data_IF_854535080505
#
_entry.id   IF_854535080505
#
_cell.length_a   1.000
_cell.length_b   1.000
_cell.length_c   1.000
_cell.angle_alpha   90.00
_cell.angle_beta   90.00
_cell.angle_gamma   90.00
#
_symmetry.space_group_name_H-M   'P 1'
#
loop_
_entity.id
_entity.type
_entity.pdbx_description
1 polymer ?
2 non-polymer ?
3 non-polymer ?
4 non-polymer ?
5 non-polymer ?
6 water ?
#
# COMPACT_ATOMS: atom_id res chain seq x y z
N UNK A 1 -4.50 -5.02 20.52
CA UNK A 1 -3.17 -4.48 20.10
C UNK A 1 -2.71 -5.20 18.82
N UNK A 2 -1.66 -4.68 18.18
CA UNK A 2 -1.14 -5.32 16.96
C UNK A 2 -0.51 -6.66 17.33
N UNK A 3 -0.72 -7.67 16.51
CA UNK A 3 -0.20 -8.99 16.80
C UNK A 3 0.83 -9.52 15.82
N UNK A 4 1.91 -10.05 16.36
CA UNK A 4 2.95 -10.64 15.54
C UNK A 4 3.01 -12.12 15.96
N UNK A 5 2.76 -12.99 14.99
CA UNK A 5 2.77 -14.43 15.24
C UNK A 5 3.95 -15.11 14.56
N UNK A 6 4.79 -15.79 15.34
CA UNK A 6 5.91 -16.50 14.73
C UNK A 6 5.38 -17.77 14.09
N UNK A 7 5.98 -18.19 12.99
CA UNK A 7 5.54 -19.37 12.27
C UNK A 7 6.50 -20.50 12.56
N UNK A 8 6.32 -21.63 11.86
CA UNK A 8 7.21 -22.77 12.04
C UNK A 8 8.64 -22.40 11.65
N UNK A 9 8.80 -21.46 10.73
CA UNK A 9 10.13 -21.02 10.32
C UNK A 9 10.37 -19.69 11.05
N UNK A 10 11.42 -19.63 11.88
CA UNK A 10 11.80 -18.47 12.68
C UNK A 10 11.67 -17.09 12.05
N UNK A 11 12.42 -16.83 10.99
CA UNK A 11 12.38 -15.51 10.39
C UNK A 11 11.10 -15.08 9.68
N UNK A 12 10.18 -16.01 9.43
CA UNK A 12 8.93 -15.65 8.79
C UNK A 12 7.90 -15.29 9.85
N UNK A 13 7.33 -14.10 9.74
CA UNK A 13 6.35 -13.63 10.72
C UNK A 13 5.02 -13.24 10.11
N UNK A 14 3.94 -13.51 10.82
CA UNK A 14 2.59 -13.14 10.41
C UNK A 14 2.29 -11.89 11.22
N UNK A 15 1.77 -10.84 10.57
CA UNK A 15 1.45 -9.62 11.29
C UNK A 15 -0.02 -9.36 11.12
N UNK A 16 -0.68 -8.99 12.20
CA UNK A 16 -2.12 -8.72 12.17
C UNK A 16 -2.30 -7.34 12.83
N UNK A 17 -2.30 -6.27 12.02
CA UNK A 17 -2.45 -4.88 12.44
C UNK A 17 -3.63 -4.55 13.32
N UNK A 18 -3.43 -3.56 14.18
CA UNK A 18 -4.45 -3.07 15.09
C UNK A 18 -5.51 -2.39 14.19
N UNK A 19 -6.73 -2.86 14.23
CA UNK A 19 -7.79 -2.29 13.38
C UNK A 19 -8.87 -1.55 14.16
N UNK A 20 -9.15 -0.32 13.75
CA UNK A 20 -10.17 0.50 14.39
C UNK A 20 -11.44 0.53 13.57
N UNK A 21 -12.56 0.16 14.21
CA UNK A 21 -13.83 0.15 13.53
C UNK A 21 -14.22 -1.26 13.12
N UNK A 22 -15.22 -1.35 12.25
CA UNK A 22 -15.69 -2.63 11.75
C UNK A 22 -15.48 -2.68 10.25
N UNK A 23 -16.12 -3.63 9.58
CA UNK A 23 -15.93 -3.77 8.15
C UNK A 23 -16.83 -2.94 7.24
N UNK A 24 -17.31 -1.82 7.75
CA UNK A 24 -18.14 -0.89 6.97
C UNK A 24 -17.66 0.52 7.31
N UNK A 25 -16.49 0.58 7.92
CA UNK A 25 -15.90 1.85 8.30
C UNK A 25 -14.73 1.55 9.23
N UNK A 26 -13.52 1.55 8.68
CA UNK A 26 -12.37 1.25 9.52
C UNK A 26 -11.13 2.05 9.13
N UNK A 27 -10.08 1.84 9.92
CA UNK A 27 -8.81 2.49 9.68
C UNK A 27 -7.72 1.69 10.38
N UNK A 28 -6.59 1.54 9.72
CA UNK A 28 -5.45 0.88 10.33
C UNK A 28 -4.16 1.29 9.63
N UNK A 29 -3.04 1.17 10.34
CA UNK A 29 -1.74 1.47 9.75
C UNK A 29 -1.34 0.13 9.17
N UNK A 30 -1.20 0.07 7.85
CA UNK A 30 -0.82 -1.19 7.21
C UNK A 30 0.68 -1.35 7.30
N UNK A 31 1.38 -0.28 7.63
CA UNK A 31 2.83 -0.33 7.77
C UNK A 31 3.30 0.84 8.60
N UNK A 32 4.34 0.62 9.39
CA UNK A 32 4.89 1.67 10.24
C UNK A 32 6.36 1.32 10.37
N UNK A 33 7.20 2.13 9.75
CA UNK A 33 8.64 1.93 9.72
C UNK A 33 9.28 1.61 11.07
N UNK A 34 9.07 2.51 12.02
CA UNK A 34 9.63 2.37 13.34
C UNK A 34 9.17 1.09 14.02
N UNK A 35 7.87 0.82 13.98
CA UNK A 35 7.32 -0.39 14.56
C UNK A 35 7.93 -1.65 13.93
N UNK A 36 7.98 -1.68 12.59
CA UNK A 36 8.52 -2.84 11.88
C UNK A 36 9.99 -3.09 12.16
N UNK A 37 10.77 -2.03 12.23
CA UNK A 37 12.19 -2.18 12.48
C UNK A 37 12.49 -2.75 13.85
N UNK A 38 11.82 -2.24 14.88
CA UNK A 38 12.10 -2.79 16.19
C UNK A 38 11.54 -4.20 16.23
N UNK A 39 10.49 -4.47 15.46
CA UNK A 39 9.93 -5.82 15.40
C UNK A 39 10.92 -6.82 14.82
N UNK A 40 11.60 -6.43 13.74
CA UNK A 40 12.56 -7.29 13.08
C UNK A 40 13.92 -7.26 13.75
N UNK A 41 14.18 -6.20 14.50
CA UNK A 41 15.45 -6.10 15.20
C UNK A 41 16.55 -5.50 14.35
N UNK A 42 16.28 -5.29 13.06
CA UNK A 42 17.27 -4.71 12.18
C UNK A 42 16.63 -3.61 11.34
N UNK A 43 17.46 -2.73 10.80
CA UNK A 43 16.93 -1.68 9.94
C UNK A 43 16.51 -2.33 8.63
N UNK A 44 15.38 -1.91 8.10
CA UNK A 44 14.88 -2.46 6.86
C UNK A 44 14.20 -1.34 6.09
N UNK A 45 14.56 -1.20 4.82
CA UNK A 45 13.99 -0.16 3.99
C UNK A 45 13.24 -0.76 2.82
N UNK A 46 11.99 -0.34 2.63
CA UNK A 46 11.22 -0.84 1.51
C UNK A 46 11.30 0.21 0.41
N UNK A 47 11.74 -0.21 -0.78
CA UNK A 47 11.89 0.74 -1.89
C UNK A 47 10.84 0.61 -2.97
N UNK A 48 9.97 -0.39 -2.87
CA UNK A 48 8.98 -0.56 -3.90
C UNK A 48 7.67 -1.16 -3.36
N UNK A 49 6.53 -0.62 -3.80
CA UNK A 49 5.23 -1.17 -3.43
C UNK A 49 4.63 -1.70 -4.72
N UNK A 50 4.15 -2.94 -4.67
CA UNK A 50 3.54 -3.56 -5.84
C UNK A 50 2.10 -3.90 -5.54
N UNK A 51 1.30 -3.88 -6.60
CA UNK A 51 -0.13 -4.13 -6.50
C UNK A 51 -0.59 -5.00 -7.68
N UNK A 52 -1.18 -6.15 -7.37
CA UNK A 52 -1.65 -7.03 -8.43
C UNK A 52 -3.07 -7.51 -8.24
N UNK A 53 -3.69 -7.92 -9.33
CA UNK A 53 -5.05 -8.43 -9.29
C UNK A 53 -5.06 -9.77 -10.01
N UNK A 54 -5.65 -10.77 -9.38
CA UNK A 54 -5.70 -12.13 -9.94
C UNK A 54 -7.10 -12.72 -9.83
N UNK A 55 -7.43 -13.61 -10.79
CA UNK A 55 -8.71 -14.29 -10.79
C UNK A 55 -8.56 -15.57 -9.99
N UNK A 56 -9.69 -16.11 -9.53
CA UNK A 56 -9.69 -17.33 -8.75
C UNK A 56 -8.80 -18.40 -9.38
N UNK A 57 -8.06 -19.08 -8.53
CA UNK A 57 -7.16 -20.13 -8.97
C UNK A 57 -5.86 -19.72 -9.60
N UNK A 58 -5.71 -18.43 -9.89
CA UNK A 58 -4.44 -18.01 -10.45
C UNK A 58 -3.40 -18.14 -9.34
N UNK A 59 -2.34 -18.88 -9.63
CA UNK A 59 -1.27 -19.08 -8.67
C UNK A 59 -0.10 -18.32 -9.27
N UNK A 60 0.44 -17.41 -8.49
CA UNK A 60 1.56 -16.62 -8.97
C UNK A 60 2.73 -17.05 -8.15
N UNK A 61 3.77 -17.57 -8.77
CA UNK A 61 4.83 -17.86 -7.86
C UNK A 61 5.93 -18.87 -7.81
N UNK A 62 6.55 -18.68 -6.66
CA UNK A 62 7.73 -19.32 -6.18
C UNK A 62 8.72 -18.56 -7.02
N UNK A 63 8.89 -17.33 -6.55
CA UNK A 63 9.79 -16.35 -7.11
C UNK A 63 10.74 -15.88 -6.02
N UNK A 64 11.90 -15.44 -6.45
CA UNK A 64 12.90 -14.91 -5.56
C UNK A 64 13.92 -14.23 -6.43
N UNK A 65 14.76 -13.41 -5.82
CA UNK A 65 15.82 -12.75 -6.55
C UNK A 65 17.09 -13.14 -5.80
N UNK A 66 18.12 -13.46 -6.57
CA UNK A 66 19.40 -13.89 -6.05
C UNK A 66 20.34 -12.83 -5.50
N UNK A 67 21.24 -13.28 -4.63
CA UNK A 67 22.24 -12.43 -4.04
C UNK A 67 21.85 -11.05 -3.58
N UNK A 68 22.63 -10.07 -4.04
CA UNK A 68 22.42 -8.68 -3.68
C UNK A 68 21.06 -8.14 -4.06
N UNK A 69 20.35 -8.83 -4.94
CA UNK A 69 19.05 -8.35 -5.35
C UNK A 69 17.90 -9.00 -4.62
N UNK A 70 18.22 -9.88 -3.67
CA UNK A 70 17.19 -10.57 -2.90
C UNK A 70 16.23 -9.56 -2.29
N UNK A 71 14.94 -9.85 -2.38
CA UNK A 71 13.93 -8.96 -1.85
C UNK A 71 13.23 -9.49 -0.59
N UNK A 72 13.14 -8.66 0.43
CA UNK A 72 12.40 -9.04 1.61
C UNK A 72 11.03 -8.53 1.20
N UNK A 73 9.97 -9.25 1.52
CA UNK A 73 8.65 -8.82 1.12
C UNK A 73 7.65 -8.87 2.25
N UNK A 74 6.92 -7.78 2.42
CA UNK A 74 5.86 -7.68 3.43
C UNK A 74 4.60 -7.66 2.58
N UNK A 75 3.85 -8.75 2.61
CA UNK A 75 2.66 -8.90 1.78
C UNK A 75 1.33 -8.97 2.51
N UNK A 76 0.27 -8.47 1.85
CA UNK A 76 -1.07 -8.48 2.38
C UNK A 76 -2.05 -8.55 1.22
N UNK A 77 -3.32 -8.75 1.55
CA UNK A 77 -4.38 -8.84 0.55
C UNK A 77 -5.45 -7.79 0.84
N UNK A 78 -5.61 -6.82 -0.07
CA UNK A 78 -6.56 -5.72 0.11
C UNK A 78 -7.96 -6.03 -0.40
N UNK A 79 -8.09 -7.04 -1.25
CA UNK A 79 -9.37 -7.43 -1.79
C UNK A 79 -9.39 -8.95 -1.95
N UNK A 80 -10.45 -9.59 -1.49
CA UNK A 80 -10.52 -11.03 -1.61
C UNK A 80 -9.65 -11.79 -0.63
N UNK A 81 -9.18 -12.95 -1.05
CA UNK A 81 -8.37 -13.81 -0.19
C UNK A 81 -7.41 -14.67 -0.99
N UNK A 82 -6.23 -14.89 -0.46
CA UNK A 82 -5.24 -15.71 -1.12
C UNK A 82 -4.58 -16.59 -0.08
N UNK A 83 -4.00 -17.69 -0.53
CA UNK A 83 -3.25 -18.56 0.36
C UNK A 83 -1.83 -18.18 -0.04
N UNK A 84 -1.10 -17.56 0.87
CA UNK A 84 0.25 -17.10 0.61
C UNK A 84 1.28 -18.07 1.18
N UNK A 85 2.38 -18.22 0.46
CA UNK A 85 3.42 -19.14 0.85
C UNK A 85 4.85 -18.60 0.78
N UNK A 86 5.63 -18.93 1.80
CA UNK A 86 7.03 -18.54 1.90
C UNK A 86 7.83 -19.83 2.00
N UNK A 87 8.89 -19.93 1.22
CA UNK A 87 9.72 -21.12 1.24
C UNK A 87 11.14 -20.72 1.56
N UNK A 88 11.76 -21.38 2.54
CA UNK A 88 13.14 -21.07 2.90
C UNK A 88 14.04 -21.65 1.83
N UNK A 89 14.86 -20.82 1.18
CA UNK A 89 15.73 -21.36 0.15
C UNK A 89 17.19 -21.04 0.40
N UNK A 90 17.51 -20.83 1.68
CA UNK A 90 18.87 -20.55 2.09
C UNK A 90 19.51 -21.91 2.30
N UNK A 91 20.43 -22.27 1.42
CA UNK A 91 21.09 -23.57 1.51
C UNK A 91 21.65 -23.94 2.90
N UNK A 92 22.23 -22.96 3.59
CA UNK A 92 22.80 -23.23 4.91
C UNK A 92 21.79 -23.16 6.05
N UNK A 93 20.52 -22.94 5.73
CA UNK A 93 19.52 -22.84 6.77
C UNK A 93 19.00 -24.18 7.25
N UNK A 94 18.77 -24.30 8.56
CA UNK A 94 18.26 -25.50 9.23
C UNK A 94 16.87 -25.82 8.70
N UNK A 95 16.16 -24.80 8.23
CA UNK A 95 14.82 -24.96 7.71
C UNK A 95 14.73 -24.92 6.17
N UNK A 96 15.87 -25.07 5.51
CA UNK A 96 15.93 -25.06 4.04
C UNK A 96 14.86 -25.99 3.47
N UNK A 97 14.14 -25.52 2.45
CA UNK A 97 13.13 -26.35 1.84
C UNK A 97 11.79 -26.38 2.57
N UNK A 98 11.76 -25.85 3.78
CA UNK A 98 10.52 -25.82 4.52
C UNK A 98 9.70 -24.63 4.04
N UNK A 99 8.38 -24.73 4.20
CA UNK A 99 7.49 -23.68 3.78
C UNK A 99 6.50 -23.34 4.86
N UNK A 100 5.89 -22.17 4.70
CA UNK A 100 4.88 -21.67 5.62
C UNK A 100 3.74 -21.17 4.75
N UNK A 101 2.51 -21.56 5.06
CA UNK A 101 1.38 -21.12 4.30
C UNK A 101 0.35 -20.43 5.17
N UNK A 102 -0.14 -19.28 4.73
CA UNK A 102 -1.11 -18.53 5.50
C UNK A 102 -2.18 -17.92 4.61
N UNK A 103 -3.41 -17.88 5.10
CA UNK A 103 -4.51 -17.27 4.37
C UNK A 103 -4.48 -15.79 4.68
N UNK A 104 -4.41 -14.98 3.63
CA UNK A 104 -4.38 -13.53 3.76
C UNK A 104 -5.61 -13.01 3.04
N UNK A 105 -6.41 -12.22 3.74
CA UNK A 105 -7.63 -11.69 3.15
C UNK A 105 -7.84 -10.23 3.49
N UNK A 106 -8.72 -9.62 2.72
CA UNK A 106 -9.04 -8.23 2.94
C UNK A 106 -9.68 -8.16 4.30
N UNK A 107 -10.46 -9.19 4.58
CA UNK A 107 -11.17 -9.28 5.83
C UNK A 107 -10.28 -9.47 7.06
N UNK A 108 -9.41 -10.48 7.03
CA UNK A 108 -8.58 -10.72 8.20
C UNK A 108 -7.42 -9.75 8.35
N UNK A 109 -7.07 -9.09 7.24
CA UNK A 109 -5.98 -8.11 7.23
C UNK A 109 -4.63 -8.62 7.69
N UNK A 110 -4.39 -9.91 7.54
CA UNK A 110 -3.10 -10.46 7.93
C UNK A 110 -2.07 -10.08 6.87
N UNK A 111 -0.83 -10.05 7.32
CA UNK A 111 0.30 -9.74 6.48
C UNK A 111 1.34 -10.80 6.76
N UNK A 112 2.15 -11.13 5.76
CA UNK A 112 3.22 -12.09 5.96
C UNK A 112 4.54 -11.41 5.62
N UNK A 113 5.49 -11.48 6.54
CA UNK A 113 6.81 -10.93 6.34
C UNK A 113 7.70 -12.05 5.90
N UNK A 114 8.23 -11.93 4.70
CA UNK A 114 9.09 -12.93 4.07
C UNK A 114 10.45 -12.29 3.81
N UNK A 115 11.46 -12.64 4.62
CA UNK A 115 12.82 -12.10 4.51
C UNK A 115 13.54 -12.51 3.24
N UNK A 116 14.67 -11.87 3.02
CA UNK A 116 15.50 -12.20 1.88
C UNK A 116 15.90 -13.65 2.15
N UNK A 117 16.02 -14.44 1.10
CA UNK A 117 16.41 -15.82 1.28
C UNK A 117 15.25 -16.79 1.18
N UNK A 118 14.07 -16.27 0.86
CA UNK A 118 12.86 -17.07 0.71
C UNK A 118 12.24 -16.92 -0.68
N UNK A 119 11.51 -17.93 -1.09
CA UNK A 119 10.82 -17.90 -2.37
C UNK A 119 9.41 -17.55 -1.96
N UNK A 120 8.66 -16.85 -2.81
CA UNK A 120 7.31 -16.46 -2.48
C UNK A 120 6.30 -16.89 -3.54
N UNK A 121 5.08 -17.18 -3.09
CA UNK A 121 4.02 -17.57 -4.01
C UNK A 121 2.66 -17.46 -3.34
N UNK A 122 1.60 -17.43 -4.14
CA UNK A 122 0.26 -17.38 -3.60
C UNK A 122 -0.78 -17.77 -4.64
N UNK A 123 -1.93 -18.27 -4.17
CA UNK A 123 -3.01 -18.65 -5.07
C UNK A 123 -4.22 -17.85 -4.67
N UNK A 124 -4.97 -17.41 -5.66
CA UNK A 124 -6.17 -16.64 -5.43
C UNK A 124 -7.31 -17.61 -5.07
N UNK A 125 -7.95 -17.38 -3.93
CA UNK A 125 -9.03 -18.25 -3.45
C UNK A 125 -10.41 -17.64 -3.70
N UNK A 126 -10.49 -16.32 -3.73
CA UNK A 126 -11.73 -15.61 -3.98
C UNK A 126 -11.91 -15.43 -5.49
N UNK A 127 -13.07 -14.91 -5.89
CA UNK A 127 -13.36 -14.71 -7.32
C UNK A 127 -12.20 -13.93 -7.91
N UNK A 128 -11.80 -12.87 -7.20
CA UNK A 128 -10.68 -12.03 -7.58
C UNK A 128 -9.98 -11.62 -6.29
N UNK A 129 -8.68 -11.42 -6.36
CA UNK A 129 -7.93 -10.99 -5.19
C UNK A 129 -6.95 -9.90 -5.63
N UNK A 130 -6.83 -8.86 -4.81
CA UNK A 130 -5.87 -7.81 -5.08
C UNK A 130 -4.83 -7.92 -3.99
N UNK A 131 -3.63 -8.24 -4.43
CA UNK A 131 -2.48 -8.49 -3.59
C UNK A 131 -1.56 -7.27 -3.57
N UNK A 132 -1.17 -6.84 -2.38
CA UNK A 132 -0.28 -5.70 -2.24
C UNK A 132 0.95 -6.08 -1.46
N UNK A 133 2.08 -5.53 -1.83
CA UNK A 133 3.25 -5.85 -1.05
C UNK A 133 4.38 -4.87 -1.21
N UNK A 134 5.28 -4.90 -0.24
CA UNK A 134 6.42 -4.01 -0.21
C UNK A 134 7.69 -4.86 -0.31
N UNK A 135 8.64 -4.40 -1.12
CA UNK A 135 9.88 -5.13 -1.29
C UNK A 135 11.06 -4.29 -0.82
N UNK A 136 12.05 -4.94 -0.20
CA UNK A 136 13.22 -4.24 0.31
C UNK A 136 14.24 -3.93 -0.80
N UNK A 137 14.05 -4.52 -1.98
CA UNK A 137 14.95 -4.21 -3.08
C UNK A 137 14.17 -4.14 -4.38
N UNK A 138 14.77 -3.51 -5.38
CA UNK A 138 14.13 -3.34 -6.66
C UNK A 138 14.02 -4.59 -7.52
N UNK A 139 12.97 -4.62 -8.31
CA UNK A 139 12.75 -5.69 -9.24
C UNK A 139 14.05 -5.89 -10.01
N UNK A 140 14.45 -7.14 -10.22
CA UNK A 140 15.68 -7.43 -10.96
C UNK A 140 15.53 -8.72 -11.75
N UNK A 141 14.98 -8.64 -12.96
CA UNK A 141 14.78 -9.81 -13.82
C UNK A 141 15.99 -10.72 -13.98
N UNK A 142 17.17 -10.13 -14.14
CA UNK A 142 18.36 -10.96 -14.30
C UNK A 142 18.70 -11.73 -13.02
N UNK A 143 18.26 -11.20 -11.88
CA UNK A 143 18.52 -11.84 -10.60
C UNK A 143 17.38 -12.78 -10.21
N UNK A 144 16.25 -12.66 -10.90
CA UNK A 144 15.10 -13.46 -10.58
C UNK A 144 15.23 -14.93 -10.88
N UNK A 145 14.60 -15.72 -10.02
CA UNK A 145 14.63 -17.16 -10.16
C UNK A 145 13.26 -17.63 -9.76
N UNK A 146 12.92 -18.85 -10.17
CA UNK A 146 11.62 -19.40 -9.83
C UNK A 146 11.70 -20.89 -9.52
N UNK A 147 10.63 -21.41 -8.95
CA UNK A 147 10.57 -22.81 -8.57
C UNK A 147 9.14 -23.20 -8.86
N UNK A 148 8.96 -24.36 -9.49
CA UNK A 148 7.63 -24.84 -9.84
C UNK A 148 6.77 -24.99 -8.59
N UNK A 149 5.55 -24.50 -8.66
CA UNK A 149 4.62 -24.54 -7.52
C UNK A 149 4.43 -25.89 -6.83
N UNK A 150 4.35 -26.95 -7.61
CA UNK A 150 4.13 -28.28 -7.05
C UNK A 150 5.40 -29.09 -6.84
N UNK A 151 6.53 -28.41 -6.68
CA UNK A 151 7.79 -29.09 -6.46
C UNK A 151 7.67 -30.04 -5.25
N UNK A 152 8.02 -31.31 -5.45
CA UNK A 152 7.91 -32.31 -4.40
C UNK A 152 8.91 -32.15 -3.24
N UNK A 153 10.12 -31.68 -3.52
CA UNK A 153 11.09 -31.50 -2.46
C UNK A 153 10.54 -30.54 -1.38
N UNK A 154 9.83 -29.49 -1.81
CA UNK A 154 9.24 -28.53 -0.91
C UNK A 154 7.92 -29.09 -0.38
N UNK A 155 7.14 -29.68 -1.29
CA UNK A 155 5.88 -30.30 -0.90
C UNK A 155 4.83 -29.40 -0.31
N UNK A 156 4.59 -28.26 -0.94
CA UNK A 156 3.58 -27.33 -0.46
C UNK A 156 2.20 -27.97 -0.57
N UNK A 157 1.38 -27.78 0.46
CA UNK A 157 0.03 -28.32 0.44
C UNK A 157 -0.89 -27.21 0.02
N UNK A 158 -1.15 -27.10 -1.28
CA UNK A 158 -2.03 -26.06 -1.77
C UNK A 158 -3.50 -26.37 -1.50
N UNK A 159 -4.26 -25.37 -1.01
CA UNK A 159 -5.67 -25.38 -0.65
C UNK A 159 -6.68 -25.64 -1.76
N UNK A 160 -6.48 -24.97 -2.89
CA UNK A 160 -7.38 -25.14 -4.02
C UNK A 160 -7.55 -26.62 -4.27
N UNK A 161 -8.71 -26.99 -4.78
CA UNK A 161 -8.99 -28.38 -5.09
C UNK A 161 -8.91 -28.54 -6.59
N UNK A 162 -8.64 -27.43 -7.29
CA UNK A 162 -8.55 -27.46 -8.75
C UNK A 162 -7.20 -27.01 -9.31
N UNK A 163 -6.89 -27.41 -10.54
CA UNK A 163 -5.63 -27.01 -11.15
C UNK A 163 -5.50 -25.49 -11.16
N UNK A 164 -4.34 -24.97 -10.76
CA UNK A 164 -4.05 -23.54 -10.71
C UNK A 164 -3.78 -23.02 -12.10
N UNK A 165 -4.02 -21.73 -12.30
CA UNK A 165 -3.72 -21.12 -13.58
C UNK A 165 -2.40 -20.42 -13.38
N UNK A 166 -1.46 -20.68 -14.28
CA UNK A 166 -0.13 -20.12 -14.21
C UNK A 166 0.24 -19.32 -15.45
N UNK A 167 1.01 -18.25 -15.24
CA UNK A 167 1.49 -17.46 -16.35
C UNK A 167 2.42 -18.46 -17.04
N UNK A 168 2.80 -18.19 -18.27
CA UNK A 168 3.70 -19.12 -18.98
C UNK A 168 5.05 -19.16 -18.28
N UNK A 169 5.43 -18.03 -17.69
CA UNK A 169 6.71 -17.95 -17.00
C UNK A 169 6.72 -18.88 -15.79
N UNK A 170 5.65 -18.88 -15.00
CA UNK A 170 5.63 -19.74 -13.82
C UNK A 170 5.40 -21.21 -14.15
N UNK A 171 4.65 -21.47 -15.21
CA UNK A 171 4.39 -22.84 -15.63
C UNK A 171 5.72 -23.47 -16.04
N UNK A 172 6.66 -22.64 -16.49
CA UNK A 172 7.97 -23.13 -16.91
C UNK A 172 9.03 -23.15 -15.82
N UNK A 173 8.66 -22.83 -14.58
CA UNK A 173 9.63 -22.84 -13.48
C UNK A 173 10.26 -24.21 -13.28
N UNK A 174 11.53 -24.27 -12.86
CA UNK A 174 12.24 -25.53 -12.64
C UNK A 174 11.88 -26.11 -11.28
N UNK A 175 12.37 -27.31 -11.03
CA UNK A 175 12.16 -27.98 -9.76
C UNK A 175 13.27 -27.47 -8.86
N UNK A 176 13.11 -27.65 -7.56
CA UNK A 176 14.10 -27.16 -6.62
C UNK A 176 15.55 -27.52 -6.92
N UNK A 177 15.85 -28.76 -7.25
CA UNK A 177 17.26 -29.09 -7.50
C UNK A 177 17.83 -28.48 -8.78
N UNK A 178 16.98 -27.89 -9.60
CA UNK A 178 17.43 -27.25 -10.84
C UNK A 178 17.38 -25.72 -10.70
N UNK A 179 16.65 -25.23 -9.71
CA UNK A 179 16.53 -23.79 -9.49
C UNK A 179 17.89 -23.14 -9.34
N UNK A 180 18.00 -21.90 -9.82
CA UNK A 180 19.27 -21.19 -9.71
C UNK A 180 19.23 -20.38 -8.42
N UNK A 181 19.49 -21.06 -7.31
CA UNK A 181 19.46 -20.46 -5.98
C UNK A 181 20.52 -19.43 -5.65
N UNK A 182 21.69 -19.51 -6.28
CA UNK A 182 22.74 -18.56 -5.92
C UNK A 182 23.56 -17.96 -7.06
N UNK A 183 24.15 -16.80 -6.77
CA UNK A 183 25.01 -15.98 -7.64
C UNK A 183 24.31 -14.72 -8.13
N UNK B 1 3.80 1.62 -16.89
CA UNK B 1 4.44 2.97 -16.81
C UNK B 1 3.54 3.91 -16.03
N UNK B 2 4.03 5.10 -15.74
CA UNK B 2 3.23 6.04 -14.99
C UNK B 2 3.31 7.47 -15.55
N UNK B 3 2.14 8.07 -15.82
CA UNK B 3 2.08 9.45 -16.31
C UNK B 3 2.00 10.43 -15.14
N UNK B 4 2.84 11.45 -15.18
CA UNK B 4 2.86 12.47 -14.14
C UNK B 4 2.26 13.73 -14.73
N UNK B 5 1.16 14.19 -14.12
CA UNK B 5 0.46 15.39 -14.56
C UNK B 5 0.55 16.46 -13.49
N UNK B 6 1.02 17.66 -13.87
CA UNK B 6 1.12 18.74 -12.90
C UNK B 6 -0.27 19.32 -12.74
N UNK B 7 -0.53 19.96 -11.59
CA UNK B 7 -1.84 20.54 -11.32
C UNK B 7 -1.68 22.06 -11.30
N UNK B 8 -2.74 22.76 -10.94
CA UNK B 8 -2.69 24.22 -10.86
C UNK B 8 -1.67 24.66 -9.82
N UNK B 9 -1.44 23.81 -8.83
CA UNK B 9 -0.47 24.14 -7.81
C UNK B 9 0.76 23.31 -8.15
N UNK B 10 1.90 23.97 -8.36
CA UNK B 10 3.18 23.36 -8.71
C UNK B 10 3.56 22.05 -8.02
N UNK B 11 3.80 22.12 -6.71
CA UNK B 11 4.22 20.93 -5.99
C UNK B 11 3.26 19.76 -5.89
N UNK B 12 2.00 19.94 -6.28
CA UNK B 12 1.00 18.89 -6.22
C UNK B 12 0.95 18.16 -7.57
N UNK B 13 1.22 16.86 -7.55
CA UNK B 13 1.23 16.06 -8.78
C UNK B 13 0.24 14.92 -8.80
N UNK B 14 -0.33 14.67 -9.97
CA UNK B 14 -1.25 13.56 -10.17
C UNK B 14 -0.39 12.47 -10.83
N UNK B 15 -0.52 11.24 -10.38
CA UNK B 15 0.25 10.17 -10.99
C UNK B 15 -0.77 9.18 -11.51
N UNK B 16 -0.53 8.68 -12.72
CA UNK B 16 -1.43 7.72 -13.32
C UNK B 16 -0.70 6.53 -13.86
N UNK B 17 -0.64 5.47 -13.08
CA UNK B 17 0.04 4.28 -13.58
C UNK B 17 -0.83 3.62 -14.67
N UNK B 18 -0.19 2.93 -15.60
CA UNK B 18 -0.88 2.17 -16.64
C UNK B 18 -0.40 0.79 -16.20
N UNK B 19 -1.32 -0.15 -16.06
CA UNK B 19 -0.93 -1.46 -15.58
C UNK B 19 -0.62 -2.49 -16.66
N UNK B 20 0.22 -3.46 -16.30
CA UNK B 20 0.59 -4.55 -17.18
C UNK B 20 -0.58 -5.52 -17.00
N UNK B 21 -1.48 -5.52 -17.98
CA UNK B 21 -2.64 -6.37 -17.91
C UNK B 21 -2.55 -7.62 -18.77
N UNK B 22 -3.00 -8.75 -18.23
CA UNK B 22 -2.99 -10.01 -18.97
C UNK B 22 -4.16 -10.89 -18.53
N UNK B 23 -4.02 -12.20 -18.71
CA UNK B 23 -5.07 -13.14 -18.36
C UNK B 23 -5.29 -13.32 -16.85
N UNK B 24 -4.20 -13.40 -16.08
CA UNK B 24 -4.33 -13.55 -14.61
C UNK B 24 -5.14 -12.35 -14.07
N UNK B 25 -4.74 -11.16 -14.50
CA UNK B 25 -5.37 -9.91 -14.12
C UNK B 25 -4.41 -8.79 -14.49
N UNK B 26 -3.78 -8.16 -13.51
CA UNK B 26 -2.80 -7.12 -13.80
C UNK B 26 -1.74 -7.04 -12.72
N UNK B 27 -0.74 -6.23 -13.01
CA UNK B 27 0.34 -5.99 -12.09
C UNK B 27 0.92 -4.62 -12.37
N UNK B 28 1.23 -3.88 -11.30
CA UNK B 28 1.90 -2.59 -11.44
C UNK B 28 2.62 -2.23 -10.16
N UNK B 29 3.66 -1.39 -10.30
CA UNK B 29 4.39 -0.92 -9.14
C UNK B 29 3.56 0.28 -8.71
N UNK B 30 2.98 0.25 -7.52
CA UNK B 30 2.19 1.39 -7.10
C UNK B 30 3.10 2.45 -6.51
N UNK B 31 4.34 2.09 -6.26
CA UNK B 31 5.32 3.03 -5.72
C UNK B 31 6.71 2.50 -5.98
N UNK B 32 7.64 3.40 -6.28
CA UNK B 32 9.02 3.02 -6.53
C UNK B 32 9.83 4.21 -6.00
N UNK B 33 10.59 3.97 -4.94
CA UNK B 33 11.39 5.01 -4.27
C UNK B 33 12.26 5.86 -5.20
N UNK B 34 13.14 5.20 -5.92
CA UNK B 34 14.07 5.84 -6.84
C UNK B 34 13.34 6.73 -7.85
N UNK B 35 12.32 6.16 -8.48
CA UNK B 35 11.51 6.84 -9.44
C UNK B 35 10.83 8.09 -8.83
N UNK B 36 10.22 7.91 -7.66
CA UNK B 36 9.52 9.01 -7.04
C UNK B 36 10.44 10.17 -6.65
N UNK B 37 11.62 9.84 -6.14
CA UNK B 37 12.56 10.87 -5.75
C UNK B 37 13.03 11.69 -6.94
N UNK B 38 13.36 11.02 -8.05
CA UNK B 38 13.83 11.72 -9.25
C UNK B 38 12.69 12.59 -9.72
N UNK B 39 11.49 12.05 -9.62
CA UNK B 39 10.29 12.75 -10.03
C UNK B 39 10.02 13.99 -9.18
N UNK B 40 10.32 13.92 -7.89
CA UNK B 40 10.09 15.05 -6.97
C UNK B 40 11.32 15.93 -6.90
N UNK B 41 12.46 15.36 -7.23
CA UNK B 41 13.68 16.15 -7.20
C UNK B 41 14.35 16.18 -5.85
N UNK B 42 13.72 15.60 -4.83
CA UNK B 42 14.32 15.58 -3.51
C UNK B 42 14.13 14.21 -2.88
N UNK B 43 14.99 13.89 -1.91
CA UNK B 43 14.86 12.62 -1.22
C UNK B 43 13.60 12.70 -0.39
N UNK B 44 12.86 11.61 -0.34
CA UNK B 44 11.64 11.59 0.45
C UNK B 44 11.49 10.19 1.01
N UNK B 45 11.20 10.09 2.30
CA UNK B 45 11.03 8.80 2.94
C UNK B 45 9.62 8.66 3.50
N UNK B 46 8.94 7.58 3.15
CA UNK B 46 7.60 7.35 3.69
C UNK B 46 7.75 6.36 4.82
N UNK B 47 7.30 6.74 6.01
CA UNK B 47 7.43 5.89 7.18
C UNK B 47 6.16 5.22 7.65
N UNK B 48 5.02 5.59 7.07
CA UNK B 48 3.77 5.03 7.51
C UNK B 48 2.78 4.87 6.36
N UNK B 49 2.13 3.70 6.29
CA UNK B 49 1.12 3.43 5.27
C UNK B 49 -0.20 3.29 6.03
N UNK B 50 -1.23 3.97 5.55
CA UNK B 50 -2.53 3.91 6.21
C UNK B 50 -3.55 3.36 5.23
N UNK B 51 -4.59 2.74 5.78
CA UNK B 51 -5.64 2.16 4.97
C UNK B 51 -6.98 2.39 5.68
N UNK B 52 -7.93 3.01 4.99
CA UNK B 52 -9.22 3.29 5.60
C UNK B 52 -10.37 2.91 4.69
N UNK B 53 -11.53 2.74 5.30
CA UNK B 53 -12.73 2.41 4.55
C UNK B 53 -13.82 3.40 4.97
N UNK B 54 -14.55 3.92 4.00
CA UNK B 54 -15.61 4.89 4.27
C UNK B 54 -16.84 4.62 3.43
N UNK B 55 -18.00 5.00 3.95
CA UNK B 55 -19.26 4.81 3.26
C UNK B 55 -19.53 6.05 2.41
N UNK B 56 -20.40 5.89 1.42
CA UNK B 56 -20.73 6.99 0.53
C UNK B 56 -21.04 8.24 1.32
N UNK B 57 -20.56 9.36 0.81
CA UNK B 57 -20.76 10.68 1.42
C UNK B 57 -19.95 10.99 2.64
N UNK B 58 -19.23 10.02 3.19
CA UNK B 58 -18.39 10.32 4.32
C UNK B 58 -17.26 11.18 3.78
N UNK B 59 -17.04 12.33 4.41
CA UNK B 59 -15.97 13.24 4.00
C UNK B 59 -15.03 13.30 5.18
N UNK B 60 -13.75 13.04 4.96
CA UNK B 60 -12.80 13.13 6.05
C UNK B 60 -12.16 14.50 5.98
N UNK B 61 -12.64 15.37 6.87
CA UNK B 61 -12.26 16.78 7.00
C UNK B 61 -10.87 17.14 6.54
N UNK B 62 -10.57 18.43 6.46
CA UNK B 62 -9.23 18.84 6.00
C UNK B 62 -8.22 18.73 7.14
N UNK B 63 -7.24 17.86 6.95
CA UNK B 63 -6.24 17.59 7.98
C UNK B 63 -4.81 17.93 7.60
N UNK B 64 -3.99 18.15 8.63
CA UNK B 64 -2.59 18.43 8.43
C UNK B 64 -1.92 18.34 9.77
N UNK B 65 -0.59 18.29 9.77
CA UNK B 65 0.19 18.26 11.00
C UNK B 65 1.18 19.40 10.92
N UNK B 66 1.27 20.16 12.00
CA UNK B 66 2.14 21.33 12.09
C UNK B 66 3.64 21.11 12.24
N UNK B 67 4.38 22.14 11.84
CA UNK B 67 5.82 22.13 11.92
C UNK B 67 6.53 20.86 11.52
N UNK B 68 7.47 20.45 12.37
CA UNK B 68 8.29 19.26 12.14
C UNK B 68 7.49 17.98 11.92
N UNK B 69 6.21 17.99 12.28
CA UNK B 69 5.39 16.80 12.12
C UNK B 69 4.58 16.80 10.83
N UNK B 70 4.72 17.84 10.02
CA UNK B 70 3.98 17.92 8.76
C UNK B 70 4.20 16.63 7.97
N UNK B 71 3.13 16.14 7.34
CA UNK B 71 3.19 14.91 6.59
C UNK B 71 2.96 15.11 5.09
N UNK B 72 3.89 14.59 4.29
CA UNK B 72 3.71 14.64 2.85
C UNK B 72 2.90 13.37 2.69
N UNK B 73 1.93 13.38 1.78
CA UNK B 73 1.10 12.22 1.58
C UNK B 73 0.91 11.86 0.10
N UNK B 74 1.14 10.58 -0.20
CA UNK B 74 0.96 10.04 -1.53
C UNK B 74 -0.26 9.15 -1.36
N UNK B 75 -1.40 9.62 -1.85
CA UNK B 75 -2.66 8.90 -1.69
C UNK B 75 -3.27 8.31 -2.95
N UNK B 76 -4.04 7.24 -2.79
CA UNK B 76 -4.72 6.56 -3.89
C UNK B 76 -5.95 5.84 -3.35
N UNK B 77 -6.80 5.36 -4.24
CA UNK B 77 -8.01 4.66 -3.83
C UNK B 77 -7.99 3.23 -4.37
N UNK B 78 -7.95 2.24 -3.46
CA UNK B 78 -7.89 0.83 -3.85
C UNK B 78 -9.24 0.19 -4.12
N UNK B 79 -10.31 0.80 -3.62
CA UNK B 79 -11.65 0.28 -3.83
C UNK B 79 -12.63 1.45 -3.93
N UNK B 80 -13.47 1.44 -4.95
CA UNK B 80 -14.43 2.52 -5.11
C UNK B 80 -13.85 3.79 -5.71
N UNK B 81 -14.37 4.93 -5.27
CA UNK B 81 -13.93 6.21 -5.79
C UNK B 81 -14.13 7.32 -4.77
N UNK B 82 -13.20 8.26 -4.74
CA UNK B 82 -13.30 9.40 -3.85
C UNK B 82 -12.90 10.64 -4.61
N UNK B 83 -13.32 11.79 -4.10
CA UNK B 83 -12.93 13.05 -4.69
C UNK B 83 -11.91 13.51 -3.65
N UNK B 84 -10.65 13.60 -4.06
CA UNK B 84 -9.59 13.97 -3.16
C UNK B 84 -9.20 15.42 -3.31
N UNK B 85 -8.86 16.05 -2.20
CA UNK B 85 -8.52 17.46 -2.21
C UNK B 85 -7.27 17.83 -1.43
N UNK B 86 -6.46 18.70 -2.02
CA UNK B 86 -5.25 19.18 -1.39
C UNK B 86 -5.38 20.69 -1.32
N UNK B 87 -5.06 21.28 -0.17
CA UNK B 87 -5.14 22.72 0.01
C UNK B 87 -3.80 23.26 0.45
N UNK B 88 -3.31 24.29 -0.24
CA UNK B 88 -2.02 24.86 0.11
C UNK B 88 -2.24 25.71 1.36
N UNK B 89 -1.54 25.40 2.43
CA UNK B 89 -1.70 26.16 3.66
C UNK B 89 -0.42 26.78 4.15
N UNK B 90 0.50 26.99 3.21
CA UNK B 90 1.77 27.62 3.52
C UNK B 90 1.50 29.11 3.40
N UNK B 91 1.56 29.82 4.51
CA UNK B 91 1.29 31.26 4.51
C UNK B 91 2.08 32.07 3.49
N UNK B 92 3.38 31.75 3.34
CA UNK B 92 4.23 32.48 2.41
C UNK B 92 4.13 32.00 0.96
N UNK B 93 3.24 31.06 0.68
CA UNK B 93 3.10 30.55 -0.68
C UNK B 93 2.18 31.37 -1.56
N UNK B 94 2.57 31.55 -2.83
CA UNK B 94 1.84 32.29 -3.86
C UNK B 94 0.48 31.69 -4.11
N UNK B 95 0.36 30.41 -3.79
CA UNK B 95 -0.89 29.69 -3.99
C UNK B 95 -1.61 29.37 -2.70
N UNK B 96 -1.24 30.06 -1.61
CA UNK B 96 -1.86 29.86 -0.30
C UNK B 96 -3.37 29.93 -0.43
N UNK B 97 -4.04 28.96 0.18
CA UNK B 97 -5.49 28.94 0.15
C UNK B 97 -6.06 28.31 -1.09
N UNK B 98 -5.23 28.05 -2.08
CA UNK B 98 -5.72 27.43 -3.30
C UNK B 98 -5.84 25.94 -3.06
N UNK B 99 -6.74 25.30 -3.80
CA UNK B 99 -6.97 23.87 -3.68
C UNK B 99 -6.96 23.17 -5.02
N UNK B 100 -6.77 21.86 -4.96
CA UNK B 100 -6.74 21.00 -6.13
C UNK B 100 -7.63 19.80 -5.81
N UNK B 101 -8.57 19.49 -6.68
CA UNK B 101 -9.44 18.36 -6.45
C UNK B 101 -9.33 17.35 -7.57
N UNK B 102 -9.17 16.09 -7.22
CA UNK B 102 -9.05 15.03 -8.22
C UNK B 102 -9.83 13.79 -7.86
N UNK B 103 -10.45 13.16 -8.85
CA UNK B 103 -11.19 11.93 -8.62
C UNK B 103 -10.17 10.80 -8.63
N UNK B 104 -10.12 10.04 -7.53
CA UNK B 104 -9.21 8.91 -7.40
C UNK B 104 -10.09 7.68 -7.24
N UNK B 105 -9.85 6.66 -8.06
CA UNK B 105 -10.66 5.45 -8.00
C UNK B 105 -9.81 4.21 -8.15
N UNK B 106 -10.38 3.08 -7.76
CA UNK B 106 -9.69 1.80 -7.88
C UNK B 106 -9.50 1.59 -9.37
N UNK B 107 -10.48 2.04 -10.14
CA UNK B 107 -10.46 1.88 -11.58
C UNK B 107 -9.40 2.72 -12.28
N UNK B 108 -9.41 4.03 -12.08
CA UNK B 108 -8.43 4.87 -12.76
C UNK B 108 -7.02 4.79 -12.20
N UNK B 109 -6.91 4.28 -10.96
CA UNK B 109 -5.62 4.14 -10.33
C UNK B 109 -4.81 5.42 -10.13
N UNK B 110 -5.46 6.56 -10.18
CA UNK B 110 -4.72 7.80 -9.97
C UNK B 110 -4.29 7.91 -8.53
N UNK B 111 -3.18 8.64 -8.35
CA UNK B 111 -2.62 8.89 -7.05
C UNK B 111 -2.41 10.40 -7.03
N UNK B 112 -2.44 10.99 -5.84
CA UNK B 112 -2.21 12.41 -5.70
C UNK B 112 -1.09 12.56 -4.68
N UNK B 113 -0.07 13.34 -5.03
CA UNK B 113 1.07 13.60 -4.16
C UNK B 113 0.82 14.97 -3.56
N UNK B 114 0.71 14.99 -2.24
CA UNK B 114 0.46 16.18 -1.48
C UNK B 114 1.61 16.39 -0.52
N UNK B 115 2.48 17.36 -0.83
CA UNK B 115 3.66 17.67 -0.01
C UNK B 115 3.32 18.22 1.37
N UNK B 116 4.35 18.33 2.20
CA UNK B 116 4.19 18.92 3.51
C UNK B 116 3.79 20.37 3.20
N UNK B 117 2.90 20.92 4.00
CA UNK B 117 2.50 22.30 3.78
C UNK B 117 1.10 22.41 3.20
N UNK B 118 0.45 21.26 3.06
CA UNK B 118 -0.92 21.19 2.52
C UNK B 118 -1.88 20.53 3.50
N UNK B 119 -3.16 20.81 3.34
CA UNK B 119 -4.18 20.18 4.18
C UNK B 119 -4.79 19.15 3.25
N UNK B 120 -5.24 18.03 3.78
CA UNK B 120 -5.82 17.01 2.92
C UNK B 120 -7.25 16.63 3.30
N UNK B 121 -8.05 16.24 2.30
CA UNK B 121 -9.41 15.81 2.57
C UNK B 121 -9.97 15.02 1.41
N UNK B 122 -11.04 14.27 1.63
CA UNK B 122 -11.67 13.53 0.55
C UNK B 122 -13.06 13.08 0.93
N UNK B 123 -13.90 12.87 -0.08
CA UNK B 123 -15.27 12.43 0.14
C UNK B 123 -15.46 11.15 -0.65
N UNK B 124 -16.22 10.23 -0.07
CA UNK B 124 -16.47 8.95 -0.68
C UNK B 124 -17.64 9.10 -1.65
N UNK B 125 -17.40 8.76 -2.91
CA UNK B 125 -18.43 8.88 -3.94
C UNK B 125 -19.14 7.57 -4.23
N UNK B 126 -18.44 6.47 -4.01
CA UNK B 126 -19.00 5.15 -4.25
C UNK B 126 -19.70 4.68 -2.99
N UNK B 127 -20.37 3.52 -3.08
CA UNK B 127 -21.09 2.96 -1.94
C UNK B 127 -20.13 2.93 -0.76
N UNK B 128 -18.92 2.44 -1.04
CA UNK B 128 -17.84 2.34 -0.06
C UNK B 128 -16.55 2.60 -0.79
N UNK B 129 -15.58 3.18 -0.11
CA UNK B 129 -14.30 3.41 -0.74
C UNK B 129 -13.22 3.03 0.25
N UNK B 130 -12.15 2.43 -0.26
CA UNK B 130 -11.02 2.09 0.59
C UNK B 130 -9.88 2.95 0.09
N UNK B 131 -9.45 3.83 0.99
CA UNK B 131 -8.42 4.82 0.76
C UNK B 131 -7.08 4.37 1.34
N UNK B 132 -6.03 4.48 0.52
CA UNK B 132 -4.69 4.10 0.97
C UNK B 132 -3.74 5.25 0.77
N UNK B 133 -2.84 5.45 1.71
CA UNK B 133 -1.85 6.48 1.49
C UNK B 133 -0.60 6.26 2.30
N UNK B 134 0.47 6.92 1.87
CA UNK B 134 1.75 6.83 2.52
C UNK B 134 2.06 8.23 3.06
N UNK B 135 2.62 8.30 4.26
CA UNK B 135 2.95 9.59 4.87
C UNK B 135 4.45 9.67 5.14
N UNK B 136 5.02 10.85 4.96
CA UNK B 136 6.45 11.08 5.16
C UNK B 136 6.78 11.23 6.65
N UNK B 137 5.77 11.42 7.49
CA UNK B 137 6.04 11.49 8.91
C UNK B 137 4.95 10.79 9.69
N UNK B 138 5.27 10.42 10.93
CA UNK B 138 4.33 9.70 11.76
C UNK B 138 3.15 10.50 12.29
N UNK B 139 2.05 9.77 12.49
CA UNK B 139 0.83 10.31 13.07
C UNK B 139 1.20 10.92 14.41
N UNK B 140 0.73 12.14 14.66
CA UNK B 140 1.01 12.82 15.91
C UNK B 140 -0.20 13.62 16.37
N UNK B 141 -0.98 13.07 17.31
CA UNK B 141 -2.19 13.71 17.83
C UNK B 141 -1.96 15.14 18.27
N UNK B 142 -0.87 15.38 19.00
CA UNK B 142 -0.58 16.72 19.48
C UNK B 142 -0.34 17.73 18.38
N UNK B 143 -0.02 17.24 17.18
CA UNK B 143 0.24 18.12 16.06
C UNK B 143 -0.93 18.34 15.13
N UNK B 144 -2.01 17.58 15.32
CA UNK B 144 -3.16 17.68 14.45
C UNK B 144 -3.73 19.07 14.32
N UNK B 145 -4.23 19.36 13.12
CA UNK B 145 -4.85 20.64 12.82
C UNK B 145 -5.93 20.32 11.80
N UNK B 146 -7.00 21.10 11.76
CA UNK B 146 -8.06 20.85 10.80
C UNK B 146 -8.69 22.15 10.35
N UNK B 147 -9.41 22.06 9.24
CA UNK B 147 -10.07 23.19 8.63
C UNK B 147 -11.41 22.66 8.12
N UNK B 148 -12.47 23.43 8.35
CA UNK B 148 -13.80 23.02 7.94
C UNK B 148 -13.85 22.81 6.43
N UNK B 149 -14.37 21.66 6.03
CA UNK B 149 -14.47 21.29 4.62
C UNK B 149 -15.05 22.35 3.68
N UNK B 150 -16.10 23.05 4.12
CA UNK B 150 -16.75 24.05 3.29
C UNK B 150 -16.31 25.48 3.56
N UNK B 151 -15.10 25.63 4.07
CA UNK B 151 -14.58 26.96 4.35
C UNK B 151 -14.64 27.81 3.07
N UNK B 152 -15.23 28.99 3.19
CA UNK B 152 -15.40 29.89 2.05
C UNK B 152 -14.10 30.51 1.51
N UNK B 153 -13.14 30.76 2.38
CA UNK B 153 -11.87 31.34 1.95
C UNK B 153 -11.15 30.40 0.95
N UNK B 154 -11.33 29.09 1.12
CA UNK B 154 -10.72 28.11 0.23
C UNK B 154 -11.70 27.86 -0.90
N UNK B 155 -12.98 27.74 -0.55
CA UNK B 155 -14.04 27.53 -1.52
C UNK B 155 -13.92 26.28 -2.39
N UNK B 156 -13.67 25.14 -1.76
CA UNK B 156 -13.55 23.90 -2.51
C UNK B 156 -14.89 23.59 -3.17
N UNK B 157 -14.85 23.10 -4.40
CA UNK B 157 -16.08 22.74 -5.09
C UNK B 157 -16.26 21.24 -4.95
N UNK B 158 -16.95 20.80 -3.90
CA UNK B 158 -17.17 19.38 -3.68
C UNK B 158 -18.26 18.84 -4.60
N UNK B 159 -17.99 17.69 -5.25
CA UNK B 159 -18.82 16.97 -6.19
C UNK B 159 -20.23 16.58 -5.72
N UNK B 160 -20.51 16.76 -4.43
CA UNK B 160 -21.82 16.40 -3.90
C UNK B 160 -22.75 17.58 -3.64
N UNK B 161 -24.00 17.26 -3.33
CA UNK B 161 -25.02 18.26 -3.05
C UNK B 161 -25.41 18.25 -1.58
N UNK B 162 -25.82 17.07 -1.10
CA UNK B 162 -26.24 16.87 0.30
C UNK B 162 -25.16 17.37 1.25
N UNK B 163 -25.45 17.36 2.54
CA UNK B 163 -24.45 17.74 3.53
C UNK B 163 -23.66 16.47 3.77
N UNK B 164 -22.36 16.58 3.92
CA UNK B 164 -21.47 15.46 4.17
C UNK B 164 -21.66 14.81 5.52
N UNK B 165 -21.33 13.53 5.61
CA UNK B 165 -21.39 12.84 6.87
C UNK B 165 -19.99 13.08 7.42
N UNK B 166 -19.93 13.78 8.55
CA UNK B 166 -18.67 14.13 9.15
C UNK B 166 -18.45 13.52 10.53
N UNK B 167 -17.18 13.41 10.90
CA UNK B 167 -16.82 12.90 12.21
C UNK B 167 -17.05 14.09 13.11
N UNK B 168 -17.12 13.82 14.41
CA UNK B 168 -17.31 14.88 15.39
C UNK B 168 -16.26 15.95 15.15
N UNK B 169 -15.00 15.54 15.17
CA UNK B 169 -13.87 16.45 14.99
C UNK B 169 -13.82 17.27 13.70
N UNK B 170 -14.27 16.73 12.57
CA UNK B 170 -14.21 17.53 11.34
C UNK B 170 -15.38 18.50 11.24
N UNK B 171 -16.52 18.11 11.80
CA UNK B 171 -17.70 18.97 11.81
C UNK B 171 -17.42 20.22 12.64
N UNK B 172 -16.54 20.08 13.63
CA UNK B 172 -16.19 21.19 14.53
C UNK B 172 -14.88 21.86 14.14
N UNK B 173 -14.39 21.57 12.95
CA UNK B 173 -13.13 22.15 12.48
C UNK B 173 -13.21 23.66 12.30
N UNK B 174 -12.13 24.37 12.61
CA UNK B 174 -12.03 25.83 12.50
C UNK B 174 -11.93 26.25 11.05
N UNK B 175 -12.08 27.55 10.83
CA UNK B 175 -11.97 28.09 9.48
C UNK B 175 -10.48 28.23 9.20
N UNK B 176 -10.15 28.36 7.92
CA UNK B 176 -8.76 28.50 7.51
C UNK B 176 -7.92 29.42 8.38
N UNK B 177 -8.30 30.69 8.47
CA UNK B 177 -7.51 31.62 9.29
C UNK B 177 -7.38 31.20 10.75
N UNK B 178 -8.46 30.72 11.35
CA UNK B 178 -8.40 30.28 12.74
C UNK B 178 -7.49 29.08 12.88
N UNK B 179 -7.67 28.11 12.00
CA UNK B 179 -6.87 26.91 12.02
C UNK B 179 -5.37 27.17 11.95
N UNK B 180 -4.98 28.23 11.24
CA UNK B 180 -3.56 28.52 11.08
C UNK B 180 -3.05 29.67 11.93
N UNK B 181 -3.79 30.02 12.97
CA UNK B 181 -3.42 31.13 13.85
C UNK B 181 -1.97 31.16 14.23
N UNK B 182 -1.48 30.06 14.79
CA UNK B 182 -0.09 29.97 15.25
C UNK B 182 0.90 29.40 14.23
N UNK B 183 0.49 29.32 12.96
CA UNK B 183 1.38 28.81 11.92
C UNK B 183 1.76 29.94 10.97
#
# INVERSE_FOLDING_TARGET
>A
MMIVIKTAIPDVLILEPKVFGDERGFFFESYNQQTFEELIGRKVTFVQDNHSKSKKNVLRGLHFQRGENAQGKLVRCAVGEVFDVAVDIRKESPTFGQWVGVNLSAENKRQLWIPEGFAHGFVTLSEYAEFLYKATNYYSPSSEGSILWNDEAIGIEWPFSQLPELSAKDAAAPLLDQALLTE
>B
MMIVIKTAIPDVLILEPKVFGDERGFFFESYNQQTFEELIGRKVTFVQDNHSKSKKNVLRGLHFQRGENAQGKLVRCAVGEVFDVAVDIRKESPTFGQWVGVNLSAENKRQLWIPEGFAHGFVTLSEYAEFLYKATNYYSPSSEGSILWNDEAIGIEWPFSQLPELSAKDAAAPLLDQALLTE
#
